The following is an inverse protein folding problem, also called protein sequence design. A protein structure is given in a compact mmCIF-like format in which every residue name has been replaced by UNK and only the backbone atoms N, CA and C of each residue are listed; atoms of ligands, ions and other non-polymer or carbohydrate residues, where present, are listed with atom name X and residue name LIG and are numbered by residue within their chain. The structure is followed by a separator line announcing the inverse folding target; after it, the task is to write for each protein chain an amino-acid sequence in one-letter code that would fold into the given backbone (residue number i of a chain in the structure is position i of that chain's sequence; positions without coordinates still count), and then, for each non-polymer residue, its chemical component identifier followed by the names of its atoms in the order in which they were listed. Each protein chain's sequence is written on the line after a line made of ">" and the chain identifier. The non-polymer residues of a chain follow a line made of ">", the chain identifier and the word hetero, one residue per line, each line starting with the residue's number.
data_IF_429777055200
#
_entry.id   IF_429777055200
#
_cell.length_a   1.000
_cell.length_b   1.000
_cell.length_c   1.000
_cell.angle_alpha   90.00
_cell.angle_beta   90.00
_cell.angle_gamma   90.00
#
_symmetry.space_group_name_H-M   'P 1'
#
loop_
_entity.id
_entity.type
_entity.pdbx_description
1 polymer ?
#
# COMPACT_ATOMS: atom_id res chain seq x y z
N UNK A 1 29.08 26.31 32.95
CA UNK A 1 29.59 27.05 31.78
C UNK A 1 28.77 26.92 30.67
N UNK A 2 27.93 25.58 30.45
CA UNK A 2 27.09 24.75 29.19
C UNK A 2 26.06 25.80 29.32
N UNK A 3 25.66 25.95 30.18
CA UNK A 3 24.04 26.95 30.03
C UNK A 3 24.51 28.51 29.74
N UNK A 4 25.40 29.16 30.27
CA UNK A 4 25.95 30.52 29.48
C UNK A 4 26.04 30.56 28.11
N UNK A 5 26.87 29.34 27.83
CA UNK A 5 27.43 29.26 26.00
C UNK A 5 25.94 29.10 25.58
N UNK A 6 25.07 28.27 25.83
CA UNK A 6 24.07 28.06 25.26
C UNK A 6 23.15 29.52 24.45
N UNK A 7 23.01 30.41 25.70
CA UNK A 7 21.76 31.18 26.21
C UNK A 7 22.36 32.39 24.03
N UNK A 8 23.63 32.13 23.82
CA UNK A 8 23.73 32.77 22.35
C UNK A 8 23.65 31.98 21.47
N UNK A 9 23.45 30.61 21.47
CA UNK A 9 23.87 29.96 20.13
C UNK A 9 22.29 29.67 19.83
N UNK A 10 21.89 30.15 18.03
CA UNK A 10 20.83 29.94 16.89
C UNK A 10 21.02 28.05 16.93
N UNK A 11 19.34 28.14 16.38
CA UNK A 11 19.15 26.54 16.13
C UNK A 11 20.46 25.51 15.67
N UNK A 12 20.44 26.12 14.73
CA UNK A 12 21.70 25.23 13.86
C UNK A 12 22.68 25.08 15.10
N UNK A 13 23.41 25.77 15.32
CA UNK A 13 24.31 25.32 16.37
C UNK A 13 24.13 24.49 17.69
N UNK A 14 22.46 24.38 17.98
CA UNK A 14 22.13 23.46 19.22
C UNK A 14 21.79 22.35 18.24
N UNK A 15 21.28 22.34 17.23
CA UNK A 15 21.03 20.92 16.91
C UNK A 15 22.63 20.04 16.09
N UNK A 16 23.48 20.98 15.93
CA UNK A 16 24.90 20.27 15.89
C UNK A 16 25.27 19.78 17.12
N UNK A 17 25.08 20.41 18.01
CA UNK A 17 26.22 20.10 19.27
C UNK A 17 24.90 18.69 19.95
N UNK A 18 23.79 19.05 19.74
CA UNK A 18 22.57 17.27 20.03
C UNK A 18 23.47 16.62 18.90
N UNK A 19 24.11 16.46 17.47
CA UNK A 19 24.61 15.35 17.07
C UNK A 19 25.63 14.84 17.47
N UNK A 20 26.50 15.42 18.20
CA UNK A 20 27.58 15.19 18.34
C UNK A 20 27.46 14.67 19.83
N UNK A 21 26.50 15.58 20.81
CA UNK A 21 26.39 14.36 22.12
C UNK A 21 26.02 13.43 22.22
N UNK A 22 25.24 12.75 21.13
CA UNK A 22 24.32 11.70 20.47
C UNK A 22 25.28 10.44 20.45
N UNK A 23 26.18 11.27 19.08
CA UNK A 23 27.39 10.46 18.43
C UNK A 23 28.23 9.97 19.63
N UNK A 24 28.53 10.27 20.66
CA UNK A 24 29.40 10.58 21.87
C UNK A 24 28.46 9.72 22.82
N UNK A 25 27.54 9.87 22.95
CA UNK A 25 26.84 8.80 24.32
C UNK A 25 26.27 9.30 25.35
N UNK A 26 26.37 10.59 25.32
CA UNK A 26 25.95 11.79 26.34
C UNK A 26 24.67 12.05 26.95
N UNK A 27 24.06 11.20 27.07
CA UNK A 27 22.69 11.58 27.71
C UNK A 27 22.35 12.58 28.57
N UNK A 28 23.06 12.81 29.16
CA UNK A 28 22.79 14.13 30.03
C UNK A 28 23.08 15.49 29.52
N UNK A 29 23.37 15.45 28.34
CA UNK A 29 24.03 16.81 27.58
C UNK A 29 23.11 16.72 26.79
N UNK A 30 22.61 15.88 26.25
CA UNK A 30 21.57 16.08 24.98
C UNK A 30 20.24 15.95 25.57
N UNK A 31 19.99 15.80 26.62
CA UNK A 31 18.71 15.83 27.51
C UNK A 31 18.47 17.83 27.63
N UNK A 32 19.73 18.12 28.01
CA UNK A 32 19.72 19.55 28.68
C UNK A 32 19.63 20.24 26.79
N UNK A 33 20.45 20.10 25.95
CA UNK A 33 20.17 20.63 24.90
C UNK A 33 18.87 20.61 24.42
N UNK A 34 18.19 19.69 23.87
CA UNK A 34 16.81 19.44 23.77
C UNK A 34 16.07 20.07 24.60
N UNK A 35 16.04 20.46 25.64
CA UNK A 35 14.96 21.33 26.44
C UNK A 35 15.15 22.84 26.43
N UNK A 36 16.55 23.20 26.21
CA UNK A 36 17.04 24.36 25.83
C UNK A 36 16.57 24.93 24.94
N UNK A 37 16.34 24.10 23.34
CA UNK A 37 16.08 24.47 22.43
C UNK A 37 14.72 24.34 22.44
N UNK A 38 13.83 23.82 23.69
CA UNK A 38 12.73 24.12 23.86
C UNK A 38 12.27 25.08 23.98
N UNK A 39 12.61 25.50 25.33
CA UNK A 39 12.46 26.52 26.04
C UNK A 39 12.77 28.12 25.28
N UNK A 40 13.47 27.75 24.02
CA UNK A 40 13.93 29.29 23.76
C UNK A 40 13.14 29.25 22.14
N UNK A 41 12.47 28.11 21.71
CA UNK A 41 11.18 27.93 20.76
C UNK A 41 12.66 28.00 19.35
N UNK A 42 13.71 26.91 19.62
CA UNK A 42 14.23 27.29 18.43
C UNK A 42 14.59 26.20 17.27
N UNK A 43 13.12 25.52 17.00
CA UNK A 43 13.04 24.46 16.48
C UNK A 43 12.48 24.88 14.94
N UNK A 44 13.73 24.79 14.44
CA UNK A 44 13.53 25.30 13.25
C UNK A 44 14.07 24.26 12.05
N UNK A 45 14.06 24.68 10.70
CA UNK A 45 14.14 23.27 9.89
C UNK A 45 15.29 22.62 9.81
N UNK A 46 16.71 23.13 10.47
CA UNK A 46 17.79 23.08 10.41
C UNK A 46 18.50 22.36 11.77
N UNK A 47 17.33 22.63 12.87
CA UNK A 47 17.33 21.63 14.36
C UNK A 47 16.94 20.17 13.98
N UNK A 48 15.79 20.32 13.11
CA UNK A 48 15.04 19.21 12.79
C UNK A 48 16.00 17.99 12.15
N UNK A 49 17.00 18.40 11.11
CA UNK A 49 17.77 18.25 10.31
C UNK A 49 19.09 16.98 11.15
N UNK A 50 19.49 18.07 11.97
CA UNK A 50 20.60 17.21 13.10
C UNK A 50 19.56 16.69 13.96
N UNK A 51 18.97 16.60 14.67
CA UNK A 51 18.16 15.53 15.40
C UNK A 51 17.98 14.56 14.38
N UNK A 52 17.51 14.21 13.49
CA UNK A 52 17.36 13.50 12.38
C UNK A 52 18.29 12.48 12.37
N UNK A 53 19.50 13.22 11.95
CA UNK A 53 20.97 12.64 12.09
C UNK A 53 21.46 11.76 13.24
N UNK A 54 20.74 12.42 14.23
CA UNK A 54 21.46 11.74 15.17
C UNK A 54 20.84 10.76 15.92
N UNK A 55 19.68 11.07 15.34
CA UNK A 55 18.65 9.55 15.38
C UNK A 55 19.05 8.28 14.89
N UNK A 56 19.47 8.80 13.64
CA UNK A 56 19.94 7.52 12.43
C UNK A 56 21.50 7.22 12.93
N UNK A 57 22.36 7.55 13.50
CA UNK A 57 23.17 7.56 14.35
C UNK A 57 22.84 6.86 15.54
N UNK A 58 22.05 6.87 16.82
CA UNK A 58 21.67 6.02 17.72
C UNK A 58 21.52 5.05 17.13
N UNK A 59 20.46 4.80 15.88
CA UNK A 59 19.85 3.36 15.57
C UNK A 59 20.94 2.45 14.83
N UNK A 60 21.81 3.00 13.85
CA UNK A 60 23.08 2.50 13.60
C UNK A 60 23.80 2.23 14.55
N UNK A 61 23.91 2.50 15.88
CA UNK A 61 24.69 1.68 17.03
C UNK A 61 23.98 0.71 18.39
N UNK A 62 22.33 0.86 17.17
CA UNK A 62 21.68 0.25 18.43
C UNK A 62 21.29 0.72 19.96
N UNK A 63 21.39 2.07 19.73
CA UNK A 63 21.51 2.61 21.02
C UNK A 63 19.53 3.29 21.17
N UNK A 64 19.03 2.32 21.99
CA UNK A 64 17.28 2.39 22.02
C UNK A 64 17.09 3.39 23.04
N UNK A 65 17.84 3.44 24.07
CA UNK A 65 18.34 4.97 25.53
C UNK A 65 18.35 6.25 24.74
N UNK A 66 19.01 6.13 23.81
CA UNK A 66 19.37 7.83 23.23
C UNK A 66 18.31 7.65 22.16
N UNK A 67 18.09 6.75 21.02
CA UNK A 67 16.78 7.21 20.42
C UNK A 67 15.38 7.57 21.19
N UNK A 68 15.36 6.48 21.99
CA UNK A 68 14.07 7.07 23.04
C UNK A 68 14.03 8.55 23.35
N UNK A 69 15.12 9.34 23.52
CA UNK A 69 15.52 10.85 24.22
C UNK A 69 14.99 11.58 22.58
N UNK A 70 15.53 11.17 21.99
CA UNK A 70 15.58 12.07 20.45
C UNK A 70 14.66 12.15 19.52
N UNK A 71 13.72 10.92 19.96
CA UNK A 71 12.94 10.75 19.05
C UNK A 71 11.54 11.96 19.02
N UNK A 72 11.24 11.97 20.48
CA UNK A 72 9.66 13.25 20.57
C UNK A 72 10.43 14.24 19.93
N UNK A 73 11.37 14.81 19.00
CA UNK A 73 11.69 15.78 18.67
C UNK A 73 12.25 15.45 16.54
N UNK A 74 12.22 13.95 16.17
CA UNK A 74 12.67 14.02 15.68
C UNK A 74 11.02 14.04 14.07
N UNK A 75 11.67 14.44 12.94
CA UNK A 75 10.64 14.78 11.60
C UNK A 75 10.14 13.28 11.42
N UNK A 76 9.13 13.41 10.78
CA UNK A 76 8.65 12.05 10.09
C UNK A 76 9.60 11.49 8.56
N UNK A 77 10.13 12.42 8.28
CA UNK A 77 10.79 11.78 6.71
C UNK A 77 12.09 11.18 7.81
N UNK A 78 12.70 11.73 8.60
CA UNK A 78 14.34 10.89 9.53
C UNK A 78 13.91 9.84 10.29
N UNK A 79 12.42 9.69 10.66
CA UNK A 79 11.95 9.06 11.48
C UNK A 79 11.54 7.29 10.48
N UNK A 80 10.95 7.66 9.17
CA UNK A 80 10.66 6.97 8.07
C UNK A 80 12.19 6.51 7.21
N UNK A 81 13.22 7.20 7.08
CA UNK A 81 14.46 6.91 7.11
C UNK A 81 15.15 5.53 8.35
N UNK A 82 15.04 5.89 9.30
CA UNK A 82 15.67 4.93 10.64
C UNK A 82 14.50 3.77 10.24
N UNK A 83 13.30 3.92 9.62
CA UNK A 83 12.13 2.36 10.01
C UNK A 83 13.31 2.00 9.05
N UNK A 84 13.29 2.18 7.56
CA UNK A 84 13.82 0.81 6.55
C UNK A 84 14.88 0.72 6.95
N UNK A 85 15.94 1.25 8.25
CA UNK A 85 17.52 0.91 8.18
C UNK A 85 17.19 0.00 9.46
N UNK A 86 16.20 -0.09 10.18
CA UNK A 86 16.15 -1.22 11.38
C UNK A 86 15.54 -2.33 10.53
N UNK A 87 14.17 -2.09 9.67
CA UNK A 87 14.26 -3.30 8.18
C UNK A 87 15.31 -4.29 7.59
N UNK A 88 16.06 -3.16 7.48
CA UNK A 88 17.75 -4.14 6.73
C UNK A 88 18.27 -4.54 7.70
N UNK A 89 18.61 -4.12 9.16
CA UNK A 89 19.06 -4.66 9.90
C UNK A 89 18.82 -5.85 10.98
N UNK A 90 17.73 -5.68 10.99
CA UNK A 90 16.25 -7.06 11.53
C UNK A 90 16.26 -6.65 12.99
N UNK A 91 16.46 -5.71 13.56
CA UNK A 91 16.47 -4.45 15.20
C UNK A 91 15.10 -4.52 15.35
N UNK A 92 14.18 -5.13 16.01
CA UNK A 92 12.55 -5.15 16.08
C UNK A 92 12.49 -4.40 17.35
N UNK A 93 13.27 -4.08 18.07
CA UNK A 93 12.92 -3.07 19.48
C UNK A 93 13.02 -1.54 19.13
N UNK A 94 14.49 -1.36 18.10
CA UNK A 94 14.08 -0.20 17.35
C UNK A 94 12.77 0.07 16.75
N UNK A 95 12.83 -0.71 15.77
CA UNK A 95 11.60 -0.72 15.00
C UNK A 95 10.29 -0.24 15.48
N UNK A 96 9.61 -0.96 16.67
CA UNK A 96 9.09 -0.65 17.66
C UNK A 96 8.47 1.07 18.32
N UNK A 97 9.81 1.30 18.01
CA UNK A 97 10.25 2.62 18.57
C UNK A 97 9.86 3.54 17.59
N UNK A 98 10.12 3.26 16.10
CA UNK A 98 9.65 4.35 15.02
C UNK A 98 9.04 3.71 14.40
N UNK A 99 7.87 2.95 13.90
CA UNK A 99 6.84 3.07 13.48
C UNK A 99 5.72 3.18 14.19
N UNK A 100 5.64 4.22 15.13
CA UNK A 100 4.19 5.35 15.59
C UNK A 100 4.44 6.29 15.05
N UNK A 101 5.73 6.48 14.81
CA UNK A 101 5.75 7.85 13.82
C UNK A 101 5.31 8.37 13.05
N UNK A 102 5.42 7.74 11.87
CA UNK A 102 5.39 7.94 10.30
C UNK A 102 4.05 8.08 9.71
N UNK A 103 3.43 9.02 9.31
CA UNK A 103 2.29 9.19 8.91
C UNK A 103 1.24 10.53 8.65
N UNK A 104 2.14 11.62 8.94
CA UNK A 104 1.67 13.04 9.48
C UNK A 104 1.01 13.83 8.06
N UNK A 105 2.01 13.42 6.37
CA UNK A 105 1.59 14.07 5.34
C UNK A 105 0.72 13.71 4.69
N UNK A 106 0.52 12.13 3.99
CA UNK A 106 0.39 11.35 2.99
C UNK A 106 -0.67 10.49 3.22
N UNK A 107 -1.58 10.74 2.44
CA UNK A 107 -2.66 9.87 1.90
C UNK A 107 -2.15 8.57 2.52
N UNK A 108 -0.96 7.66 2.25
CA UNK A 108 -0.48 6.52 2.72
C UNK A 108 0.78 6.96 3.09
N UNK A 109 1.25 6.06 4.33
CA UNK A 109 2.93 6.26 4.41
C UNK A 109 4.17 5.47 3.76
N UNK A 110 4.34 6.36 2.40
CA UNK A 110 5.44 5.84 1.95
C UNK A 110 7.09 5.03 2.45
N UNK A 111 6.93 5.00 3.18
CA UNK A 111 8.31 4.54 4.58
C UNK A 111 7.51 3.28 4.97
N UNK A 112 6.59 3.33 5.49
CA UNK A 112 5.73 2.49 5.97
C UNK A 112 5.80 0.94 4.60
N UNK A 113 4.71 1.48 3.38
CA UNK A 113 4.84 0.72 2.58
C UNK A 113 6.07 0.04 2.12
N UNK A 114 6.98 0.79 1.88
CA UNK A 114 8.09 -0.10 1.44
C UNK A 114 8.63 -1.10 2.56
N UNK A 115 8.78 -0.68 3.55
CA UNK A 115 8.94 -1.22 4.85
C UNK A 115 8.64 -2.82 4.94
N UNK A 116 6.71 -2.80 4.64
CA UNK A 116 5.97 -3.89 4.78
C UNK A 116 6.39 -4.50 3.52
N UNK A 117 6.50 -4.18 2.44
CA UNK A 117 6.93 -4.97 1.46
C UNK A 117 7.96 -5.48 1.55
N UNK A 118 9.76 -4.91 2.03
CA UNK A 118 10.57 -5.61 2.17
C UNK A 118 10.37 -6.69 3.12
N UNK A 119 9.73 -6.48 4.33
CA UNK A 119 9.57 -7.61 5.33
C UNK A 119 8.93 -8.69 5.32
N UNK A 120 7.73 -8.78 3.77
CA UNK A 120 7.01 -9.40 3.67
C UNK A 120 7.53 -10.50 2.42
N UNK A 121 8.39 -9.83 1.63
CA UNK A 121 9.27 -10.39 0.92
C UNK A 121 10.60 -11.40 1.42
N UNK A 122 11.20 -10.92 2.67
CA UNK A 122 12.42 -11.59 3.45
C UNK A 122 10.99 -12.95 4.69
N UNK A 123 9.87 -12.49 4.42
CA UNK A 123 9.05 -13.50 5.83
C UNK A 123 9.49 -13.49 6.74
N UNK A 124 10.28 -12.07 7.37
CA UNK A 124 10.33 -11.71 8.27
C UNK A 124 8.92 -11.22 9.24
N UNK A 125 8.34 -12.02 9.78
CA UNK A 125 6.67 -12.31 10.16
C UNK A 125 6.47 -11.14 11.71
N UNK A 126 7.44 -11.73 12.38
CA UNK A 126 7.36 -10.39 13.39
C UNK A 126 7.55 -8.86 13.30
N UNK A 127 8.76 -8.44 11.90
CA UNK A 127 8.28 -7.09 11.47
C UNK A 127 7.19 -6.78 11.04
N UNK A 128 6.91 -7.44 10.50
CA UNK A 128 5.44 -7.56 9.22
C UNK A 128 3.98 -6.89 10.15
N UNK A 129 4.50 -8.06 11.81
CA UNK A 129 3.33 -7.69 12.99
C UNK A 129 3.08 -6.21 13.48
N UNK A 130 4.97 -6.17 13.70
CA UNK A 130 5.04 -4.70 14.16
C UNK A 130 4.59 -3.48 13.20
N UNK A 131 4.72 -3.49 11.81
CA UNK A 131 4.56 -2.68 10.94
C UNK A 131 3.26 -2.67 10.82
N UNK A 132 2.58 -3.66 10.71
CA UNK A 132 0.81 -3.68 9.91
C UNK A 132 0.10 -3.15 11.76
N UNK A 133 0.51 -3.24 12.68
CA UNK A 133 -0.02 -2.71 13.93
C UNK A 133 -0.13 -1.46 14.00
N UNK A 134 1.08 -0.54 13.31
CA UNK A 134 0.87 1.02 13.34
C UNK A 134 0.75 1.35 12.11
N UNK A 135 0.04 1.00 11.17
CA UNK A 135 0.17 1.02 9.49
C UNK A 135 -1.72 1.40 9.59
N UNK A 136 -1.64 2.29 9.33
CA UNK A 136 -3.21 2.82 8.63
C UNK A 136 -3.39 1.78 7.93
N UNK A 137 -5.16 2.22 7.17
CA UNK A 137 -5.86 1.06 6.41
C UNK A 137 -5.16 1.52 4.66
N UNK A 138 -5.12 2.77 4.04
CA UNK A 138 -4.30 2.86 2.90
C UNK A 138 -2.99 2.64 2.87
N UNK A 139 -2.14 2.47 3.73
CA UNK A 139 -0.51 2.21 3.81
C UNK A 139 -0.64 0.54 3.68
N UNK A 140 -1.46 0.09 4.59
CA UNK A 140 -1.81 -1.90 4.17
C UNK A 140 -2.17 -2.00 2.76
N UNK A 141 -3.08 -1.47 2.21
CA UNK A 141 -3.49 -1.55 1.04
C UNK A 141 -2.58 -1.38 -0.30
N UNK A 142 -1.70 -0.01 -0.44
CA UNK A 142 -0.91 0.55 -0.88
C UNK A 142 0.37 -0.95 -0.71
N UNK A 143 0.76 -1.53 0.26
CA UNK A 143 1.36 -2.53 0.45
C UNK A 143 1.33 -3.73 -0.42
N UNK A 144 -0.13 -3.85 0.00
CA UNK A 144 -0.75 -5.42 -0.81
C UNK A 144 -1.06 -5.14 -2.29
N UNK A 145 -0.93 -4.17 -3.16
CA UNK A 145 -1.16 -3.95 -3.99
C UNK A 145 0.04 -3.79 -4.89
N UNK A 146 1.75 -3.49 -4.25
CA UNK A 146 2.53 -3.34 -4.60
C UNK A 146 3.09 -5.23 -4.54
N UNK A 147 3.19 -5.68 -3.54
CA UNK A 147 3.77 -7.33 -3.60
C UNK A 147 3.01 -8.08 -4.70
N UNK A 148 1.47 -7.79 -4.68
CA UNK A 148 0.54 -8.46 -5.36
C UNK A 148 0.68 -8.07 -7.07
N UNK A 149 1.18 -6.86 -7.52
CA UNK A 149 1.42 -6.35 -8.34
C UNK A 149 3.33 -6.90 -9.30
N UNK A 150 3.96 -7.59 -8.10
CA UNK A 150 5.34 -8.08 -8.93
C UNK A 150 4.93 -9.41 -8.12
N UNK A 151 3.49 -10.25 -8.16
CA UNK A 151 3.75 -11.24 -8.35
C UNK A 151 3.97 -12.07 -6.75
N UNK A 152 4.00 -11.74 -5.95
CA UNK A 152 4.54 -12.04 -4.04
C UNK A 152 3.67 -12.94 -3.67
N UNK A 153 2.89 -14.37 -3.90
CA UNK A 153 2.04 -14.17 -3.59
C UNK A 153 2.01 -14.72 -1.82
N UNK A 154 3.21 -15.42 -1.99
CA UNK A 154 3.45 -15.59 -0.32
C UNK A 154 3.36 -14.36 0.75
N UNK A 155 4.03 -13.57 0.35
CA UNK A 155 4.06 -11.96 0.73
C UNK A 155 3.02 -11.41 0.59
N UNK A 156 1.96 -11.54 -0.63
CA UNK A 156 0.89 -11.00 -0.15
C UNK A 156 0.04 -12.00 0.69
N UNK A 157 0.14 -13.03 0.79
CA UNK A 157 -0.88 -13.74 1.74
C UNK A 157 -0.59 -13.70 3.10
N UNK A 158 1.19 -13.51 3.30
CA UNK A 158 1.30 -13.14 4.78
C UNK A 158 0.40 -11.30 5.61
N UNK A 159 0.72 -10.63 4.27
CA UNK A 159 0.43 -9.12 4.55
C UNK A 159 -1.23 -9.34 4.77
N UNK A 160 -1.93 -9.82 3.98
CA UNK A 160 -3.66 -10.15 3.42
C UNK A 160 -3.82 -10.44 5.09
N UNK A 161 -3.39 -11.32 5.76
CA UNK A 161 -3.92 -12.27 7.08
C UNK A 161 -3.74 -11.03 8.23
N UNK A 162 -3.41 -9.81 8.15
CA UNK A 162 -2.92 -8.63 8.95
C UNK A 162 -3.74 -7.57 8.41
N UNK A 163 -4.12 -7.78 7.47
CA UNK A 163 -5.42 -6.55 7.07
C UNK A 163 -6.76 -6.52 7.94
N UNK A 164 -7.45 -5.61 7.73
CA UNK A 164 -8.57 -5.68 8.46
C UNK A 164 -9.73 -6.73 7.74
N UNK A 165 -10.58 -7.71 7.89
CA UNK A 165 -11.29 -8.07 6.86
C UNK A 165 -12.54 -7.34 6.64
N UNK A 166 -12.97 -6.11 7.55
CA UNK A 166 -13.88 -5.55 6.73
C UNK A 166 -13.55 -4.40 5.60
N UNK A 167 -12.09 -4.70 5.65
CA UNK A 167 -11.31 -3.35 4.34
C UNK A 167 -11.39 -4.70 2.94
N UNK A 168 -11.40 -5.80 3.30
CA UNK A 168 -11.41 -6.65 1.96
C UNK A 168 -12.31 -6.16 0.68
N UNK A 169 -13.29 -5.74 1.41
CA UNK A 169 -14.58 -5.08 0.09
C UNK A 169 -13.95 -4.13 -1.02
N UNK A 170 -13.26 -2.94 0.08
CA UNK A 170 -12.47 -1.44 -0.28
C UNK A 170 -11.35 -2.22 -1.13
N UNK A 171 -10.11 -2.80 -0.72
CA UNK A 171 -9.17 -3.66 -1.55
C UNK A 171 -9.30 -4.22 -2.92
N UNK A 172 -10.68 -5.61 -2.75
CA UNK A 172 -10.84 -5.72 -3.85
C UNK A 172 -11.41 -4.69 -5.10
N UNK A 173 -11.73 -3.54 -4.90
CA UNK A 173 -12.67 -2.66 -5.65
C UNK A 173 -11.12 -2.27 -6.63
N UNK A 174 -10.11 -1.53 -5.25
CA UNK A 174 -8.88 -0.80 -5.85
C UNK A 174 -8.32 -2.23 -7.07
N UNK A 175 -8.39 -3.47 -6.43
CA UNK A 175 -7.02 -4.43 -7.12
C UNK A 175 -7.50 -4.61 -8.40
N UNK A 176 -9.55 -4.97 -8.42
CA UNK A 176 -9.91 -4.83 -9.92
C UNK A 176 -9.84 -3.45 -11.04
N UNK A 177 -9.64 -1.87 -10.10
CA UNK A 177 -9.69 -0.74 -10.92
C UNK A 177 -8.13 -0.58 -11.33
N UNK A 178 -6.78 -0.93 -10.35
CA UNK A 178 -5.40 -1.78 -10.49
C UNK A 178 -4.88 -2.30 -11.23
N UNK A 179 -6.07 -3.49 -12.05
CA UNK A 179 -5.91 -4.68 -13.04
C UNK A 179 -5.05 -5.59 -11.91
N UNK A 180 -5.28 -5.81 -10.55
CA UNK A 180 -3.87 -6.91 -10.19
C UNK A 180 -4.92 -7.91 -9.36
N UNK A 181 -4.18 -8.61 -10.46
CA UNK A 181 -5.18 -10.18 -10.96
C UNK A 181 -4.83 -10.78 -9.43
N UNK A 182 -3.55 -10.98 -9.23
CA UNK A 182 -3.58 -12.41 -8.22
C UNK A 182 -4.29 -11.66 -6.94
N UNK A 183 -4.53 -10.41 -6.42
CA UNK A 183 -5.36 -9.89 -5.53
C UNK A 183 -6.60 -10.12 -5.41
N UNK A 184 -6.96 -9.73 -6.62
CA UNK A 184 -8.99 -9.77 -6.92
C UNK A 184 -8.39 -11.68 -6.93
N UNK A 185 -8.27 -11.99 -6.98
CA UNK A 185 -7.88 -13.97 -7.06
C UNK A 185 -8.29 -14.03 -5.57
N UNK A 186 -7.44 -13.54 -5.10
CA UNK A 186 -7.24 -14.28 -3.59
C UNK A 186 -8.10 -13.42 -3.00
N UNK A 187 -8.90 -12.31 -2.58
CA UNK A 187 -10.03 -11.95 -2.42
C UNK A 187 -11.04 -12.41 -2.93
N UNK A 188 -10.89 -12.94 -3.96
CA UNK A 188 -12.80 -13.39 -4.94
C UNK A 188 -13.19 -14.29 -3.71
N UNK A 189 -12.69 -15.45 -2.62
CA UNK A 189 -13.30 -16.14 -1.71
C UNK A 189 -13.92 -15.39 -0.87
N UNK A 190 -13.74 -14.31 -0.43
CA UNK A 190 -14.39 -13.54 0.36
C UNK A 190 -15.36 -12.43 0.19
N UNK A 191 -15.90 -12.27 -1.30
CA UNK A 191 -16.55 -11.62 -1.97
C UNK A 191 -18.20 -12.17 -2.01
N UNK A 192 -19.03 -11.42 -1.55
CA UNK A 192 -20.47 -11.64 -1.98
C UNK A 192 -20.97 -11.61 -3.56
N UNK A 193 -21.94 -12.10 -4.40
CA UNK A 193 -22.09 -12.02 -5.79
C UNK A 193 -22.73 -10.26 -6.35
N UNK A 194 -22.42 -9.60 -5.20
CA UNK A 194 -23.01 -8.04 -5.22
C UNK A 194 -21.35 -7.06 -5.63
N UNK A 195 -20.85 -7.28 -4.89
CA UNK A 195 -19.35 -7.17 -4.63
C UNK A 195 -18.52 -7.73 -6.39
N UNK A 196 -18.29 -9.35 -6.79
CA UNK A 196 -18.44 -9.89 -7.79
C UNK A 196 -18.80 -9.06 -9.19
N UNK A 197 -20.02 -8.54 -8.84
CA UNK A 197 -20.50 -8.10 -10.37
C UNK A 197 -20.60 -6.74 -10.64
N UNK A 198 -20.41 -6.25 -9.40
CA UNK A 198 -19.57 -4.58 -9.70
C UNK A 198 -18.60 -4.37 -9.98
N UNK A 199 -17.42 -5.36 -9.74
CA UNK A 199 -16.10 -5.03 -10.29
C UNK A 199 -16.09 -6.19 -11.69
N UNK A 200 -16.53 -6.74 -11.76
CA UNK A 200 -16.92 -7.46 -13.45
C UNK A 200 -17.37 -6.72 -13.93
N UNK A 201 -18.21 -5.73 -13.97
CA UNK A 201 -18.75 -4.73 -14.76
C UNK A 201 -17.98 -3.83 -15.01
N UNK A 202 -17.17 -2.85 -14.08
CA UNK A 202 -15.90 -2.32 -14.06
C UNK A 202 -14.73 -2.76 -15.05
N UNK A 203 -14.37 -3.70 -14.32
CA UNK A 203 -12.88 -4.41 -15.42
C UNK A 203 -13.88 -4.31 -16.91
N UNK A 204 -14.96 -5.38 -17.44
CA UNK A 204 -16.01 -5.02 -18.89
C UNK A 204 -15.94 -3.98 -19.34
N UNK A 205 -16.29 -2.90 -18.69
CA UNK A 205 -16.44 -1.40 -18.95
C UNK A 205 -14.27 -0.84 -19.74
N UNK A 206 -14.17 -0.89 -19.13
CA UNK A 206 -12.29 -0.52 -19.00
C UNK A 206 -11.94 -1.67 -20.09
N UNK A 207 -12.09 -2.82 -20.15
CA UNK A 207 -12.04 -4.01 -21.22
C UNK A 207 -10.23 -4.19 -20.37
N UNK A 208 -10.53 -4.91 -19.17
CA UNK A 208 -9.16 -5.50 -18.35
C UNK A 208 -9.47 -6.90 -18.20
N UNK A 209 -9.27 -7.46 -19.53
CA UNK A 209 -9.06 -8.72 -19.80
C UNK A 209 -8.74 -9.98 -18.82
N UNK A 210 -7.53 -9.56 -18.45
CA UNK A 210 -7.09 -10.80 -17.02
C UNK A 210 -7.90 -10.95 -15.78
N UNK A 211 -8.50 -9.21 -15.54
CA UNK A 211 -9.11 -9.07 -14.26
C UNK A 211 -10.28 -9.74 -14.74
N UNK A 212 -11.50 -9.89 -15.90
CA UNK A 212 -12.24 -10.44 -16.29
C UNK A 212 -12.56 -12.15 -15.62
N UNK A 213 -11.26 -12.52 -16.26
CA UNK A 213 -11.48 -14.32 -16.67
C UNK A 213 -10.98 -14.62 -15.26
N UNK A 214 -10.90 -14.24 -14.63
CA UNK A 214 -9.91 -14.39 -12.81
C UNK A 214 -11.45 -14.25 -12.15
N UNK A 215 -12.42 -13.39 -12.60
CA UNK A 215 -13.91 -13.58 -11.65
C UNK A 215 -15.39 -14.32 -12.37
N UNK A 216 -14.82 -14.73 -13.57
CA UNK A 216 -15.84 -15.44 -13.89
C UNK A 216 -16.54 -16.77 -13.93
N UNK A 217 -15.25 -17.62 -12.98
CA UNK A 217 -15.96 -19.09 -12.28
C UNK A 217 -16.67 -18.61 -11.38
N UNK A 218 -16.67 -17.65 -10.75
CA UNK A 218 -17.79 -17.17 -9.16
C UNK A 218 -18.74 -16.19 -9.83
N UNK A 219 -19.31 -15.96 -11.01
CA UNK A 219 -19.96 -15.23 -11.71
C UNK A 219 -21.31 -15.88 -11.45
N UNK A 220 -22.35 -15.35 -11.64
CA UNK A 220 -23.77 -16.22 -11.61
C UNK A 220 -24.22 -15.63 -13.01
N UNK A 221 -24.78 -16.50 -14.12
CA UNK A 221 -25.07 -16.26 -15.23
C UNK A 221 -25.65 -15.12 -16.12
N UNK A 222 -26.49 -14.22 -14.99
CA UNK A 222 -27.28 -12.98 -14.74
C UNK A 222 -25.87 -11.92 -14.99
N UNK A 223 -25.00 -12.19 -14.26
CA UNK A 223 -23.97 -11.01 -14.27
C UNK A 223 -23.32 -10.74 -15.07
N UNK A 224 -22.79 -12.24 -16.06
CA UNK A 224 -22.23 -12.49 -17.02
C UNK A 224 -22.93 -11.40 -18.85
N UNK A 225 -23.93 -11.90 -18.07
CA UNK A 225 -25.00 -11.14 -19.64
C UNK A 225 -24.93 -9.78 -19.55
N UNK A 226 -25.12 -9.46 -18.14
CA UNK A 226 -25.08 -7.82 -17.83
C UNK A 226 -23.84 -7.28 -18.50
N UNK A 227 -22.45 -7.93 -18.11
CA UNK A 227 -21.23 -7.74 -18.43
C UNK A 227 -21.46 -7.71 -19.62
N UNK A 228 -21.70 -8.45 -20.54
CA UNK A 228 -21.81 -8.56 -21.99
C UNK A 228 -22.45 -7.62 -22.93
N UNK A 229 -23.12 -7.25 -22.44
CA UNK A 229 -24.05 -6.08 -22.65
C UNK A 229 -22.94 -4.86 -22.50
N UNK A 230 -22.38 -4.19 -21.35
CA UNK A 230 -21.42 -3.22 -21.10
C UNK A 230 -20.05 -3.50 -22.14
N UNK A 231 -19.63 -4.62 -22.16
CA UNK A 231 -18.87 -5.27 -23.07
C UNK A 231 -19.15 -4.53 -24.72
N UNK A 232 -20.32 -4.80 -25.25
CA UNK A 232 -20.63 -4.51 -26.71
C UNK A 232 -21.07 -3.05 -26.42
N UNK A 233 -21.61 -1.65 -25.50
CA UNK A 233 -21.64 -1.11 -25.60
C UNK A 233 -19.96 -0.25 -25.15
N UNK A 234 -19.58 -1.08 -25.05
CA UNK A 234 -17.90 -0.01 -24.66
C UNK A 234 -17.24 -0.71 -25.68
N UNK A 235 -17.35 -1.30 -26.56
CA UNK A 235 -17.13 -2.39 -28.26
C UNK A 235 -15.60 -3.06 -27.76
N UNK A 236 -15.92 -3.48 -26.62
CA UNK A 236 -14.74 -4.23 -25.67
C UNK A 236 -14.72 -5.72 -26.71
N UNK A 237 -13.87 -6.10 -27.82
CA UNK A 237 -13.84 -7.20 -28.13
C UNK A 237 -13.39 -8.46 -27.83
N UNK A 238 -12.27 -8.38 -27.38
CA UNK A 238 -11.45 -9.41 -26.67
C UNK A 238 -12.43 -9.71 -24.86
N UNK A 239 -13.02 -8.73 -24.42
CA UNK A 239 -13.80 -9.32 -23.06
C UNK A 239 -15.26 -10.00 -24.12
N UNK A 240 -15.86 -9.50 -24.84
CA UNK A 240 -17.01 -10.47 -25.78
C UNK A 240 -16.77 -11.62 -25.60
N UNK A 241 -15.61 -11.56 -26.75
CA UNK A 241 -15.25 -13.25 -26.95
C UNK A 241 -14.96 -14.05 -25.51
N UNK A 242 -14.50 -13.46 -24.64
CA UNK A 242 -14.60 -14.15 -23.34
C UNK A 242 -16.17 -14.45 -22.86
N UNK A 243 -16.88 -13.56 -22.79
CA UNK A 243 -18.08 -13.70 -22.02
C UNK A 243 -19.30 -14.62 -22.89
N UNK A 244 -19.14 -14.64 -24.24
CA UNK A 244 -20.02 -14.89 -25.27
C UNK A 244 -19.63 -16.43 -24.75
N UNK A 245 -18.67 -17.04 -24.12
CA UNK A 245 -18.16 -18.23 -23.76
C UNK A 245 -18.66 -19.09 -22.87
N UNK A 246 -19.91 -18.30 -21.75
CA UNK A 246 -20.24 -18.41 -20.64
C UNK A 246 -21.67 -17.43 -20.46
N UNK A 247 -22.25 -16.63 -21.65
CA UNK A 247 -23.59 -16.65 -21.64
C UNK A 247 -24.48 -17.31 -22.09
N UNK A 248 -25.80 -17.25 -21.84
CA UNK A 248 -26.56 -17.83 -22.52
C UNK A 248 -27.19 -17.52 -23.68
N UNK A 249 -28.36 -17.88 -24.30
CA UNK A 249 -28.67 -17.53 -25.22
C UNK A 249 -29.58 -16.87 -25.66
N UNK A 250 -30.30 -16.27 -24.41
CA UNK A 250 -31.21 -14.62 -24.37
C UNK A 250 -30.16 -13.67 -24.49
N UNK A 251 -29.11 -13.57 -23.49
CA UNK A 251 -27.83 -12.23 -23.00
C UNK A 251 -27.23 -12.51 -24.32
N UNK A 252 -27.20 -13.36 -25.19
CA UNK A 252 -26.46 -13.20 -26.49
C UNK A 252 -27.43 -12.70 -27.58
N UNK A 253 -28.47 -12.85 -27.31
CA UNK A 253 -29.63 -12.17 -28.55
C UNK A 253 -29.53 -10.76 -28.26
N UNK A 254 -29.92 -10.48 -27.13
CA UNK A 254 -29.67 -9.03 -26.42
C UNK A 254 -28.58 -7.84 -26.69
N UNK A 255 -27.52 -8.73 -26.35
CA UNK A 255 -26.09 -8.15 -26.89
C UNK A 255 -25.94 -7.70 -28.79
N UNK A 256 -26.43 -8.83 -29.17
CA UNK A 256 -26.36 -8.82 -30.82
C UNK A 256 -27.05 -7.69 -31.02
N UNK A 257 -28.65 -7.89 -30.91
CA UNK A 257 -29.66 -6.11 -31.11
C UNK A 257 -29.01 -5.19 -30.19
N UNK A 258 -28.44 -5.08 -29.35
CA UNK A 258 -27.46 -3.80 -28.85
C UNK A 258 -26.57 -3.59 -29.67
N UNK A 259 -25.42 -4.46 -30.07
CA UNK A 259 -24.36 -4.38 -31.34
C UNK A 259 -24.90 -3.51 -32.13
N UNK A 260 -26.07 -4.24 -32.75
CA UNK A 260 -26.78 -3.69 -34.45
C UNK A 260 -26.82 -1.90 -34.05
N UNK A 261 -27.66 -2.02 -33.31
CA UNK A 261 -28.46 -0.53 -32.71
C UNK A 261 -27.36 0.22 -32.95
N UNK A 262 -25.76 -0.17 -32.40
CA UNK A 262 -24.52 0.67 -32.32
C UNK A 262 -23.80 0.76 -33.70
N UNK A 263 -23.97 0.06 -34.71
CA UNK A 263 -23.31 -0.19 -35.71
C UNK A 263 -21.81 -0.69 -35.37
N UNK A 264 -21.94 -1.77 -34.48
CA UNK A 264 -20.50 -2.53 -34.31
C UNK A 264 -20.49 -3.63 -34.78
N UNK A 265 -20.45 -3.53 -36.28
CA UNK A 265 -20.34 -4.99 -37.16
C UNK A 265 -19.44 -6.04 -36.47
N UNK A 266 -18.46 -5.47 -36.29
CA UNK A 266 -17.11 -6.63 -35.44
C UNK A 266 -18.10 -7.47 -34.58
N UNK A 267 -18.74 -6.87 -33.66
CA UNK A 267 -18.92 -7.14 -31.80
C UNK A 267 -20.30 -8.21 -32.48
N UNK A 268 -21.38 -7.79 -33.87
CA UNK A 268 -22.36 -8.72 -33.91
C UNK A 268 -21.71 -10.01 -34.61
N UNK A 269 -20.31 -10.18 -35.48
CA UNK A 269 -19.77 -11.11 -35.90
C UNK A 269 -19.23 -12.11 -35.11
N UNK A 270 -18.62 -11.26 -34.03
CA UNK A 270 -18.19 -11.89 -32.98
C UNK A 270 -19.25 -12.80 -31.95
N UNK A 271 -20.26 -12.32 -32.20
CA UNK A 271 -21.47 -12.72 -31.35
C UNK A 271 -22.55 -13.86 -31.89
N UNK A 272 -22.43 -14.00 -33.01
CA UNK A 272 -23.05 -14.35 -33.97
C UNK A 272 -22.03 -15.66 -34.60
N UNK A 273 -20.38 -15.56 -34.23
CA UNK A 273 -20.24 -16.96 -34.63
C UNK A 273 -20.15 -18.19 -33.89
N UNK A 274 -20.88 -19.11 -34.40
CA UNK A 274 -21.00 -20.28 -33.40
C UNK A 274 -20.00 -21.07 -33.18
N UNK A 275 -20.07 -21.40 -31.65
CA UNK A 275 -19.74 -21.89 -30.83
C UNK A 275 -18.26 -23.09 -31.20
N UNK A 276 -17.10 -22.89 -31.84
CA UNK A 276 -16.24 -23.84 -32.58
C UNK A 276 -16.36 -24.71 -31.35
N UNK A 277 -17.05 -26.10 -31.31
CA UNK A 277 -16.83 -27.12 -29.89
C UNK A 277 -15.08 -27.84 -30.60
N UNK A 278 -14.36 -26.90 -29.56
CA UNK A 278 -13.37 -27.82 -28.58
C UNK A 278 -13.67 -28.73 -28.16
N UNK A 279 -13.25 -29.82 -28.46
CA UNK A 279 -13.10 -31.35 -28.28
C UNK A 279 -11.84 -31.63 -26.92
#
# INVERSE_FOLDING_TARGET
>A
MAKILMGKCHSEMIGHAVREAASEGIYELVKLLLMECEARHLEESWYYSHVGMAVQNAALRSDLEMAKLLIAKCDPPSAGRVLQMEVANDHTDMLRLFAPMTGVYYKEDPYKVNALVRTAKKVKTAMVEILAQYSDQPTMEAALLRLSSNGDLVATKLLLRKLDPASYKHTFAIAAEKIVVQLVEILLEHMDTSNIRWALMTATSKGYLGTVKSMLHKCETASIGCALEVAVLKNKLAVIDVLRKRCDPTSISDAIASAKTNGYTVSVQLLDCKRSRLA
#
